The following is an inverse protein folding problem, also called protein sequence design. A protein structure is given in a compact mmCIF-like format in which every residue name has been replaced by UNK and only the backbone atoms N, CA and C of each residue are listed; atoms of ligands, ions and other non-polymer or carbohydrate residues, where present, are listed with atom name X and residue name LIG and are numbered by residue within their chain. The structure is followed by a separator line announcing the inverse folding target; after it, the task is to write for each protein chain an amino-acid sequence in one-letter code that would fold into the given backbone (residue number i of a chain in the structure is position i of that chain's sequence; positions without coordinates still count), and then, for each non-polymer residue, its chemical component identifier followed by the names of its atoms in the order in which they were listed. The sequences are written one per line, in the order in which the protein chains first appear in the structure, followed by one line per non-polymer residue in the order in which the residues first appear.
data_IF_758361499410
#
_entry.id   IF_758361499410
#
_cell.length_a   1.000
_cell.length_b   1.000
_cell.length_c   1.000
_cell.angle_alpha   90.00
_cell.angle_beta   90.00
_cell.angle_gamma   90.00
#
_symmetry.space_group_name_H-M   'P 1'
#
loop_
_entity.id
_entity.type
_entity.pdbx_description
1 polymer ?
#
# COMPACT_ATOMS: atom_id res chain seq x y z
N UNK A 1 3.13 9.43 -12.63
CA UNK A 1 2.95 7.88 -12.37
C UNK A 1 4.51 7.28 -13.18
N UNK A 2 5.46 7.29 -12.46
CA UNK A 2 6.51 6.44 -12.83
C UNK A 2 6.40 5.12 -13.48
N UNK A 3 6.85 4.38 -14.39
CA UNK A 3 6.94 3.25 -14.86
C UNK A 3 7.44 2.29 -13.81
N UNK A 4 7.06 1.71 -12.95
CA UNK A 4 7.32 0.43 -12.53
C UNK A 4 7.76 -0.51 -13.42
N UNK A 5 9.17 -1.13 -13.11
CA UNK A 5 9.67 -2.27 -14.37
C UNK A 5 9.43 -3.54 -13.89
N UNK A 6 8.01 -3.78 -14.01
CA UNK A 6 6.76 -4.85 -14.02
C UNK A 6 7.75 -6.86 -14.26
N UNK A 7 8.80 -6.44 -14.62
CA UNK A 7 9.58 -7.37 -14.89
C UNK A 7 9.56 -8.79 -14.19
N UNK A 8 10.04 -8.31 -12.56
CA UNK A 8 10.07 -8.91 -11.39
C UNK A 8 8.99 -9.82 -10.78
N UNK A 9 7.83 -8.70 -11.19
CA UNK A 9 6.02 -9.09 -10.76
C UNK A 9 5.49 -10.13 -11.63
N UNK A 10 6.06 -10.07 -13.17
CA UNK A 10 5.54 -10.82 -13.95
C UNK A 10 6.07 -12.52 -13.47
N UNK A 11 7.28 -12.65 -13.29
CA UNK A 11 8.15 -13.83 -13.23
C UNK A 11 7.26 -13.89 -11.82
N UNK A 12 7.20 -13.53 -10.47
CA UNK A 12 6.69 -14.04 -9.68
C UNK A 12 5.13 -14.51 -9.49
N UNK A 13 4.27 -13.96 -10.46
CA UNK A 13 3.00 -14.24 -10.85
C UNK A 13 2.85 -15.71 -11.77
N UNK A 14 4.03 -15.77 -12.34
CA UNK A 14 3.97 -17.07 -13.01
C UNK A 14 4.57 -18.00 -12.79
N UNK A 15 5.34 -17.81 -11.80
CA UNK A 15 5.59 -19.17 -10.51
C UNK A 15 4.26 -19.45 -9.94
N UNK A 16 3.96 -18.40 -9.31
CA UNK A 16 2.84 -18.63 -8.76
C UNK A 16 1.55 -19.23 -9.52
N UNK A 17 1.11 -19.14 -10.55
CA UNK A 17 0.54 -20.02 -11.36
C UNK A 17 0.66 -21.27 -12.02
N UNK A 18 2.36 -21.66 -11.97
CA UNK A 18 3.14 -23.13 -11.74
C UNK A 18 2.62 -24.01 -10.79
N UNK A 19 2.80 -23.50 -9.71
CA UNK A 19 2.17 -23.84 -8.42
C UNK A 19 0.93 -24.09 -8.24
N UNK A 20 -0.12 -23.28 -8.27
CA UNK A 20 -1.17 -23.98 -8.36
C UNK A 20 -1.71 -24.65 -9.56
N UNK A 21 -1.17 -24.58 -11.06
CA UNK A 21 -1.12 -25.86 -12.03
C UNK A 21 -0.69 -27.25 -11.18
N UNK A 22 0.66 -27.63 -11.16
CA UNK A 22 0.70 -28.47 -10.11
C UNK A 22 -0.26 -29.07 -9.11
N UNK A 23 -0.53 -28.23 -8.09
CA UNK A 23 -1.68 -28.63 -7.13
C UNK A 23 -2.56 -28.77 -7.66
N UNK A 24 -3.32 -28.87 -8.91
CA UNK A 24 -4.40 -29.09 -9.27
C UNK A 24 -4.17 -30.59 -10.29
N UNK A 25 -2.84 -31.02 -10.66
CA UNK A 25 -2.69 -32.10 -11.52
C UNK A 25 -2.28 -33.10 -10.54
N UNK A 26 -1.49 -32.50 -9.38
CA UNK A 26 -1.64 -33.65 -8.30
C UNK A 26 -3.17 -34.12 -7.51
N UNK A 27 -4.13 -32.82 -7.53
CA UNK A 27 -5.62 -33.46 -6.99
C UNK A 27 -6.01 -34.19 -8.36
N UNK A 28 -6.13 -33.94 -9.59
CA UNK A 28 -6.69 -34.65 -11.07
C UNK A 28 -5.91 -36.43 -10.78
N UNK A 29 -4.68 -36.13 -10.29
CA UNK A 29 -4.01 -37.36 -10.46
C UNK A 29 -3.99 -38.68 -9.46
N UNK A 30 -4.33 -37.73 -8.18
CA UNK A 30 -4.93 -38.34 -6.67
C UNK A 30 -6.13 -38.94 -6.70
N UNK A 31 -7.07 -38.28 -7.42
CA UNK A 31 -8.69 -38.69 -7.62
C UNK A 31 -9.03 -39.57 -8.64
N UNK A 32 -8.15 -39.81 -9.76
CA UNK A 32 -8.04 -40.99 -10.36
C UNK A 32 -7.15 -41.92 -10.70
N UNK A 33 -6.76 -42.19 -8.95
CA UNK A 33 -5.71 -42.85 -8.44
C UNK A 33 -5.96 -44.36 -8.75
N UNK A 34 -5.29 -45.27 -9.16
CA UNK A 34 -5.78 -46.57 -9.49
C UNK A 34 -6.60 -46.97 -10.37
N UNK A 35 -7.57 -45.72 -10.71
CA UNK A 35 -9.03 -45.91 -11.78
C UNK A 35 -8.76 -46.55 -13.24
N UNK A 36 -7.28 -46.51 -13.87
CA UNK A 36 -6.89 -46.90 -15.14
C UNK A 36 -5.72 -47.79 -14.85
N UNK A 37 -5.56 -49.01 -13.59
CA UNK A 37 -4.38 -49.87 -14.00
C UNK A 37 -3.45 -49.32 -14.18
N UNK A 38 -2.46 -48.41 -14.53
CA UNK A 38 -1.45 -47.51 -14.98
C UNK A 38 0.03 -47.26 -14.00
N UNK A 39 0.76 -47.29 -13.97
CA UNK A 39 1.81 -47.12 -12.65
C UNK A 39 1.27 -45.28 -12.77
N UNK A 40 0.21 -45.52 -12.19
CA UNK A 40 -0.25 -43.80 -11.44
C UNK A 40 1.00 -43.24 -10.41
N UNK A 41 1.33 -43.92 -9.34
CA UNK A 41 2.67 -43.83 -8.29
C UNK A 41 4.17 -43.10 -9.20
N UNK A 42 4.76 -43.40 -10.27
CA UNK A 42 5.42 -42.74 -10.47
C UNK A 42 5.37 -41.17 -11.55
N UNK A 43 4.06 -41.19 -12.10
CA UNK A 43 3.20 -39.80 -12.15
C UNK A 43 3.73 -39.09 -11.66
N UNK A 44 2.74 -39.67 -10.00
CA UNK A 44 2.41 -38.62 -8.74
C UNK A 44 3.84 -38.40 -7.94
N UNK A 45 4.48 -38.98 -8.14
CA UNK A 45 6.11 -39.09 -7.51
C UNK A 45 6.92 -37.40 -7.97
N UNK A 46 6.79 -38.20 -9.37
CA UNK A 46 7.31 -36.59 -10.15
C UNK A 46 6.54 -35.25 -10.33
N UNK A 47 5.19 -35.50 -10.23
CA UNK A 47 4.76 -33.85 -9.64
C UNK A 47 4.83 -33.69 -8.51
N UNK A 48 4.59 -34.45 -7.42
CA UNK A 48 5.41 -33.88 -5.85
C UNK A 48 6.43 -33.39 -6.22
N UNK A 49 7.50 -33.92 -6.36
CA UNK A 49 8.94 -33.48 -6.69
C UNK A 49 9.41 -31.85 -7.68
N UNK A 50 7.97 -31.71 -8.95
CA UNK A 50 8.01 -30.57 -9.47
C UNK A 50 7.18 -29.57 -8.62
N UNK A 51 6.05 -30.06 -7.60
CA UNK A 51 5.76 -29.04 -7.02
C UNK A 51 6.98 -28.61 -5.87
N UNK A 52 7.57 -29.13 -4.89
CA UNK A 52 8.46 -29.06 -4.33
C UNK A 52 9.67 -28.12 -5.11
N UNK A 53 10.20 -28.13 -6.57
CA UNK A 53 10.73 -27.46 -7.25
C UNK A 53 10.14 -25.93 -7.43
N UNK A 54 8.99 -25.93 -7.67
CA UNK A 54 8.17 -24.67 -7.92
C UNK A 54 8.13 -24.11 -6.59
N UNK A 55 7.55 -24.39 -5.22
CA UNK A 55 7.63 -23.83 -4.68
C UNK A 55 8.97 -23.21 -3.83
N UNK A 56 10.05 -24.07 -3.92
CA UNK A 56 11.61 -23.78 -3.91
C UNK A 56 11.82 -22.23 -4.46
N UNK A 57 11.51 -22.40 -5.51
CA UNK A 57 11.82 -21.25 -6.99
C UNK A 57 11.00 -19.99 -6.53
N UNK A 58 9.66 -19.85 -6.17
CA UNK A 58 8.63 -18.93 -5.35
C UNK A 58 9.39 -18.64 -4.36
N UNK A 59 10.02 -18.96 -3.48
CA UNK A 59 10.02 -18.96 -1.94
C UNK A 59 11.91 -17.55 -2.20
N UNK A 60 12.16 -18.29 -3.03
CA UNK A 60 13.79 -17.42 -3.32
C UNK A 60 13.55 -16.51 -4.20
N UNK A 61 12.64 -16.24 -4.97
CA UNK A 61 12.22 -15.01 -6.15
C UNK A 61 11.17 -13.63 -5.33
N UNK A 62 10.31 -14.35 -4.43
CA UNK A 62 9.82 -13.42 -2.99
C UNK A 62 10.38 -12.59 -2.34
N UNK A 63 11.28 -12.65 -2.51
CA UNK A 63 12.56 -11.83 -1.03
C UNK A 63 11.61 -10.60 -1.00
N UNK A 64 10.47 -10.22 -0.02
CA UNK A 64 10.34 -8.48 -0.09
C UNK A 64 11.30 -7.27 0.63
N UNK A 65 11.20 -6.63 -0.07
CA UNK A 65 11.92 -5.19 0.38
C UNK A 65 11.00 -4.69 1.51
N UNK A 66 12.16 -4.33 2.77
CA UNK A 66 11.52 -3.82 4.22
C UNK A 66 10.86 -2.89 4.21
N UNK A 67 9.78 -2.55 5.00
CA UNK A 67 9.12 -1.34 4.66
C UNK A 67 9.73 -0.24 4.39
N UNK A 68 9.39 0.77 3.56
CA UNK A 68 9.58 1.93 3.28
C UNK A 68 10.28 3.04 4.29
N UNK A 69 11.21 3.39 4.68
CA UNK A 69 11.97 4.30 5.30
C UNK A 69 11.46 5.37 5.42
N UNK A 70 11.18 6.01 4.23
CA UNK A 70 10.67 7.27 3.72
C UNK A 70 12.12 8.13 3.26
N UNK A 71 13.20 6.95 2.96
CA UNK A 71 14.75 7.65 2.29
C UNK A 71 14.53 6.93 1.34
N UNK A 72 14.53 7.66 0.00
CA UNK A 72 14.64 7.30 -1.28
C UNK A 72 16.50 6.79 -1.54
N UNK A 73 17.26 7.23 -1.02
CA UNK A 73 18.55 6.49 -0.83
C UNK A 73 18.30 5.24 -0.37
N UNK A 74 17.62 4.97 1.41
CA UNK A 74 17.78 3.88 1.71
C UNK A 74 16.73 2.94 1.40
N UNK A 75 15.56 3.58 0.88
CA UNK A 75 14.78 2.27 0.19
C UNK A 75 15.18 1.72 -1.04
N UNK A 76 16.11 2.43 -1.57
CA UNK A 76 16.98 1.61 -2.96
C UNK A 76 18.27 0.76 -2.14
N UNK A 77 18.68 1.05 -1.07
CA UNK A 77 19.40 0.37 -0.19
C UNK A 77 19.25 -0.68 0.49
N UNK A 78 18.01 -0.55 0.99
CA UNK A 78 17.73 -2.10 1.51
C UNK A 78 16.41 -2.54 0.68
N UNK A 79 17.45 -3.32 -0.27
CA UNK A 79 17.90 -4.74 -0.13
C UNK A 79 16.90 -5.59 0.16
N UNK A 80 16.00 -6.46 -0.68
CA UNK A 80 17.41 -7.33 -1.45
C UNK A 80 17.07 -7.89 -2.88
N UNK A 81 17.25 -8.29 -3.73
CA UNK A 81 16.86 -9.12 -4.71
C UNK A 81 15.88 -8.85 -6.02
N UNK A 82 14.89 -8.11 -5.60
CA UNK A 82 13.53 -7.94 -6.42
C UNK A 82 13.37 -6.52 -6.22
N UNK A 83 12.33 -5.94 -7.23
CA UNK A 83 11.90 -4.72 -7.05
C UNK A 83 10.39 -5.43 -6.54
N UNK A 84 10.00 -5.66 -5.88
CA UNK A 84 8.71 -6.22 -5.68
C UNK A 84 8.16 -5.04 -4.51
N UNK A 85 6.95 -4.91 -4.78
CA UNK A 85 6.64 -3.63 -3.71
C UNK A 85 6.04 -3.92 -2.46
N UNK A 86 6.33 -3.25 -1.59
CA UNK A 86 5.39 -3.82 -0.19
C UNK A 86 4.12 -3.29 0.13
N UNK A 87 3.73 -4.22 1.10
CA UNK A 87 1.77 -4.73 1.12
C UNK A 87 1.62 -3.80 2.20
N UNK A 88 0.80 -3.23 2.78
CA UNK A 88 0.65 -2.75 4.37
C UNK A 88 -0.54 -3.75 4.06
N UNK A 89 -0.19 -4.09 6.08
CA UNK A 89 -0.77 -5.37 6.83
C UNK A 89 -2.65 -5.69 6.87
N UNK A 90 -2.61 -4.33 6.71
CA UNK A 90 -4.72 -4.44 6.39
C UNK A 90 -4.69 -5.16 5.11
N UNK A 91 -4.18 -4.86 3.97
CA UNK A 91 -4.28 -5.23 2.65
C UNK A 91 -4.39 -7.13 2.56
N UNK A 92 -3.19 -7.75 3.69
CA UNK A 92 -3.48 -9.31 3.71
C UNK A 92 -4.64 -8.79 4.32
N UNK A 93 -5.35 -8.68 5.35
CA UNK A 93 -6.31 -9.28 5.83
C UNK A 93 -7.55 -9.22 5.32
N UNK A 94 -7.33 -7.92 4.22
CA UNK A 94 -8.49 -8.08 3.21
C UNK A 94 -8.64 -9.38 1.71
N UNK A 95 -7.09 -9.87 1.55
CA UNK A 95 -7.11 -11.17 0.73
C UNK A 95 -7.58 -12.08 1.76
N UNK A 96 -7.11 -12.46 3.16
CA UNK A 96 -7.55 -13.91 4.03
C UNK A 96 -8.75 -13.76 3.91
N UNK A 97 -9.83 -12.67 4.00
CA UNK A 97 -11.27 -13.02 4.18
C UNK A 97 -11.71 -12.55 2.96
N UNK A 98 -11.09 -12.96 1.89
CA UNK A 98 -11.57 -12.85 0.41
C UNK A 98 -12.17 -11.86 0.00
N UNK A 99 -12.11 -10.22 0.68
CA UNK A 99 -12.03 -9.59 0.27
C UNK A 99 -11.24 -8.74 -0.82
N UNK A 100 -11.99 -7.95 -1.82
CA UNK A 100 -11.20 -7.86 -3.22
C UNK A 100 -10.42 -6.16 -2.03
N UNK A 101 -9.08 -6.53 -2.79
CA UNK A 101 -7.56 -5.37 -1.89
C UNK A 101 -8.18 -4.35 -2.75
N UNK A 102 -8.46 -4.35 -3.93
CA UNK A 102 -8.94 -2.89 -4.38
C UNK A 102 -9.91 -1.88 -3.86
N UNK A 103 -10.96 -2.91 -2.92
CA UNK A 103 -11.56 -1.50 -2.17
C UNK A 103 -10.53 -1.14 -0.57
N UNK A 104 -9.40 -1.18 -0.05
CA UNK A 104 -8.48 -0.30 0.41
C UNK A 104 -8.03 0.43 -0.31
N UNK A 105 -7.58 0.34 -1.27
CA UNK A 105 -7.94 1.24 -2.31
C UNK A 105 -8.39 2.21 -2.11
N UNK A 106 -9.02 1.93 -2.67
CA UNK A 106 -10.58 3.30 -2.48
C UNK A 106 -10.84 3.84 -1.32
N UNK A 107 -10.90 3.37 -0.24
CA UNK A 107 -11.15 3.61 0.85
C UNK A 107 -10.13 4.33 1.52
N UNK A 108 -8.68 4.46 1.11
CA UNK A 108 -7.54 4.78 1.64
C UNK A 108 -7.45 6.30 0.71
N UNK A 109 -8.21 6.19 -0.65
CA UNK A 109 -8.36 7.65 -0.99
C UNK A 109 -9.37 8.69 -0.59
N UNK A 110 -10.32 7.84 -0.47
CA UNK A 110 -11.48 8.70 0.12
C UNK A 110 -10.98 9.40 1.19
N UNK A 111 -10.87 8.61 2.32
CA UNK A 111 -10.04 8.93 3.63
C UNK A 111 -9.09 9.73 3.58
N UNK A 112 -8.55 9.88 2.54
CA UNK A 112 -7.03 10.87 1.84
C UNK A 112 -7.88 11.85 1.95
N UNK A 113 -8.45 12.27 1.09
CA UNK A 113 -9.30 13.34 0.54
C UNK A 113 -10.48 13.91 1.79
N UNK A 114 -11.37 13.34 2.55
CA UNK A 114 -11.99 13.43 3.20
C UNK A 114 -11.33 13.95 4.38
N UNK A 115 -10.10 13.87 5.04
CA UNK A 115 -8.91 14.25 5.85
C UNK A 115 -8.50 15.63 5.70
N UNK A 116 -8.03 15.44 3.78
CA UNK A 116 -7.20 16.78 3.52
C UNK A 116 -8.72 17.95 3.45
N UNK A 117 -10.02 18.01 3.54
CA UNK A 117 -11.07 18.32 3.23
C UNK A 117 -11.34 19.13 4.99
N UNK A 118 -11.83 17.90 5.40
CA UNK A 118 -11.57 18.17 7.18
C UNK A 118 -10.10 19.31 7.42
N UNK A 119 -9.19 19.09 7.20
CA UNK A 119 -8.11 20.05 7.84
C UNK A 119 -8.58 21.31 7.23
N UNK A 120 -8.31 21.03 5.44
CA UNK A 120 -8.95 23.16 5.25
C UNK A 120 -9.49 23.46 5.72
N UNK A 121 -10.83 22.93 6.14
CA UNK A 121 -11.76 23.34 6.70
C UNK A 121 -11.96 23.94 8.29
N UNK A 122 -10.84 22.97 8.75
CA UNK A 122 -10.62 23.83 10.02
C UNK A 122 -9.81 24.68 10.12
N UNK A 123 -8.54 24.89 9.35
CA UNK A 123 -7.85 25.55 9.07
C UNK A 123 -8.54 27.15 8.53
N UNK A 124 -9.55 26.98 7.83
CA UNK A 124 -10.12 28.07 7.85
C UNK A 124 -10.96 28.88 8.82
N UNK A 125 -11.74 27.35 9.43
CA UNK A 125 -12.35 27.91 10.74
C UNK A 125 -11.78 28.58 12.02
N UNK A 126 -9.84 28.49 11.92
CA UNK A 126 -8.80 29.24 12.63
C UNK A 126 -8.78 29.98 12.09
N UNK A 127 -8.67 30.50 11.03
CA UNK A 127 -8.57 32.17 10.35
C UNK A 127 -9.27 33.05 10.50
N UNK A 128 -10.97 32.74 10.44
CA UNK A 128 -12.12 32.69 10.69
C UNK A 128 -11.95 33.29 12.43
N UNK A 129 -12.15 32.84 13.07
CA UNK A 129 -11.84 32.96 14.91
C UNK A 129 -10.33 33.44 15.05
N UNK A 130 -9.52 34.00 14.19
CA UNK A 130 -8.49 34.61 14.83
C UNK A 130 -8.74 36.09 14.16
N UNK A 131 -9.18 36.27 13.19
CA UNK A 131 -10.17 37.64 12.22
C UNK A 131 -11.07 38.37 13.28
N UNK A 132 -11.94 37.51 13.95
CA UNK A 132 -12.94 37.52 15.03
C UNK A 132 -11.94 38.39 15.61
N UNK A 133 -11.43 37.69 16.45
CA UNK A 133 -10.75 37.92 17.75
C UNK A 133 -9.77 39.19 17.70
N UNK A 134 -9.23 39.13 16.72
CA UNK A 134 -8.30 40.59 16.52
C UNK A 134 -9.36 41.75 16.52
N UNK A 135 -10.36 41.45 15.63
CA UNK A 135 -11.61 42.78 15.88
C UNK A 135 -12.05 43.02 17.13
N UNK A 136 -12.11 42.22 17.66
CA UNK A 136 -12.38 42.30 19.31
C UNK A 136 -11.49 42.99 20.14
N UNK A 137 -10.29 42.80 19.90
CA UNK A 137 -8.88 43.02 20.80
C UNK A 137 -8.83 44.36 20.46
N UNK A 138 -8.99 44.29 19.41
CA UNK A 138 -8.59 46.34 18.88
C UNK A 138 -9.80 47.38 19.24
N UNK A 139 -10.79 46.78 19.25
CA UNK A 139 -11.90 47.71 20.21
C UNK A 139 -11.70 47.62 21.40
N UNK A 140 -11.46 46.62 22.21
CA UNK A 140 -11.15 46.82 24.08
C UNK A 140 -9.93 47.73 24.25
N UNK A 141 -8.41 47.18 23.35
CA UNK A 141 -7.50 47.22 24.11
C UNK A 141 -7.05 48.32 22.68
N UNK A 142 -7.33 49.22 22.40
CA UNK A 142 -6.60 50.37 21.24
C UNK A 142 -5.34 50.36 21.22
N UNK A 143 -4.20 50.63 22.02
CA UNK A 143 -3.09 51.12 22.15
C UNK A 143 -2.08 49.46 21.84
N UNK A 144 -3.13 48.56 21.57
CA UNK A 144 -2.32 47.12 21.32
C UNK A 144 -2.94 46.80 19.63
N UNK A 145 -3.20 47.94 18.81
CA UNK A 145 -3.35 48.01 17.47
C UNK A 145 -2.85 47.05 16.75
N UNK A 146 -1.22 47.76 16.64
CA UNK A 146 -0.02 47.27 15.66
C UNK A 146 0.41 46.29 16.12
N UNK A 147 0.63 45.89 17.18
CA UNK A 147 0.68 44.36 17.76
C UNK A 147 -0.24 43.24 17.49
N UNK A 148 -1.15 43.86 17.76
CA UNK A 148 -2.08 42.72 16.96
C UNK A 148 -2.23 42.73 15.88
N UNK A 149 -2.49 43.76 14.46
CA UNK A 149 -1.97 43.45 13.21
C UNK A 149 -0.57 42.58 12.51
N UNK A 150 0.28 42.87 13.66
CA UNK A 150 1.82 41.98 13.13
C UNK A 150 1.72 40.36 13.57
N UNK A 151 0.49 40.16 14.38
CA UNK A 151 0.58 38.95 14.45
C UNK A 151 -0.88 38.06 13.67
N UNK A 152 -1.65 39.01 13.55
CA UNK A 152 -2.64 38.40 12.58
C UNK A 152 -1.47 38.35 10.88
N UNK A 153 -0.74 39.07 10.37
CA UNK A 153 0.02 39.01 9.37
C UNK A 153 0.72 38.22 9.51
N UNK A 154 1.73 37.65 10.49
CA UNK A 154 2.81 36.76 10.76
C UNK A 154 1.96 35.37 10.61
N UNK A 155 0.43 35.42 10.87
CA UNK A 155 -0.06 33.90 10.73
C UNK A 155 -1.43 34.00 9.58
N UNK A 156 -1.34 34.81 9.09
CA UNK A 156 -1.43 34.61 7.93
C UNK A 156 -1.44 33.60 6.75
N UNK A 157 -1.61 32.27 6.03
CA UNK A 157 -1.21 32.01 5.06
C UNK A 157 -0.73 32.65 4.00
N UNK A 158 0.61 32.66 3.33
CA UNK A 158 1.18 33.30 2.24
C UNK A 158 0.49 32.91 1.35
N UNK A 159 -0.32 31.56 1.36
CA UNK A 159 -0.65 31.19 -0.10
C UNK A 159 -2.27 31.74 -0.43
N UNK A 160 -2.66 32.64 0.90
CA UNK A 160 -3.99 33.39 0.24
C UNK A 160 -3.84 34.76 -0.47
N UNK A 161 -2.47 34.75 -0.84
CA UNK A 161 -2.11 36.21 -1.68
C UNK A 161 -2.19 36.17 -3.58
N UNK A 162 -2.14 35.19 -4.05
CA UNK A 162 -1.68 34.63 -5.30
C UNK A 162 -3.37 33.71 -5.90
#
# INVERSE_FOLDING_TARGET
MAPVNNADHNVVATQIKNVIQDLYEIMVQTHNYDNSGRPSRETLEKSLLQLSNSLQTVSRTTIPAGPPTGNPHIDRVAGKGTNLAWIPGDVIHYVDNGRNPDIYTREFIELARKNNQLMRGKMQAFGDFRDVLAGEMEKVFPELGEDIKMVVEATTDDSEGK
#
